data_IF_050090927381
#
_entry.id   IF_050090927381
#
_cell.length_a   1.000
_cell.length_b   1.000
_cell.length_c   1.000
_cell.angle_alpha   90.00
_cell.angle_beta   90.00
_cell.angle_gamma   90.00
#
_symmetry.space_group_name_H-M   'P 1'
#
loop_
_entity.id
_entity.type
_entity.pdbx_description
1 polymer ?
#
# COMPACT_ATOMS: atom_id res chain seq x y z
N UNK A 1 -9.05 -10.06 -6.68
CA UNK A 1 -9.14 -9.26 -5.69
C UNK A 1 -9.81 -9.93 -4.32
N UNK A 2 -11.68 -9.62 -4.64
CA UNK A 2 -12.68 -10.15 -4.00
C UNK A 2 -12.40 -11.20 -2.79
N UNK A 3 -11.91 -12.30 -3.12
CA UNK A 3 -11.76 -13.49 -2.71
C UNK A 3 -10.73 -13.10 -1.07
N UNK A 4 -9.70 -12.50 -1.50
CA UNK A 4 -8.95 -12.21 -0.16
C UNK A 4 -9.59 -10.99 1.08
N UNK A 5 -10.11 -10.51 0.34
CA UNK A 5 -10.91 -9.30 1.40
C UNK A 5 -12.05 -9.77 2.08
N UNK A 6 -12.69 -11.04 1.34
CA UNK A 6 -13.83 -11.51 1.98
C UNK A 6 -13.31 -12.86 3.16
N UNK A 7 -12.00 -12.93 2.92
CA UNK A 7 -11.19 -14.26 3.81
C UNK A 7 -11.47 -13.54 5.43
N UNK A 8 -10.37 -12.25 5.29
CA UNK A 8 -9.93 -11.48 5.98
C UNK A 8 -10.80 -11.26 7.03
N UNK A 9 -11.79 -10.91 6.68
CA UNK A 9 -13.33 -10.20 7.55
C UNK A 9 -13.97 -11.86 8.26
N UNK A 10 -13.83 -12.78 7.75
CA UNK A 10 -13.93 -14.48 8.22
C UNK A 10 -13.50 -14.08 9.26
N UNK A 11 -11.75 -14.48 9.72
CA UNK A 11 -11.38 -14.96 10.79
C UNK A 11 -11.68 -13.76 12.13
N UNK A 12 -11.77 -12.59 11.84
CA UNK A 12 -12.26 -11.77 12.83
C UNK A 12 -13.54 -11.62 13.03
N UNK A 13 -14.69 -12.21 12.24
CA UNK A 13 -15.76 -12.78 12.61
C UNK A 13 -16.27 -13.98 13.85
N UNK A 14 -14.78 -14.69 13.24
CA UNK A 14 -14.80 -16.18 14.28
C UNK A 14 -14.36 -16.12 15.31
N UNK A 15 -13.33 -15.16 15.90
CA UNK A 15 -12.83 -14.22 16.67
C UNK A 15 -14.37 -14.33 17.74
N UNK A 16 -15.15 -12.94 17.22
CA UNK A 16 -15.85 -12.52 17.76
C UNK A 16 -17.36 -13.53 18.06
N UNK A 17 -17.09 -14.50 17.40
CA UNK A 17 -18.34 -15.44 17.69
C UNK A 17 -17.93 -16.08 18.69
N UNK A 18 -16.38 -16.32 18.81
CA UNK A 18 -15.64 -17.42 20.17
C UNK A 18 -16.27 -16.54 21.19
N UNK A 19 -15.86 -15.09 20.80
CA UNK A 19 -15.50 -14.48 22.63
C UNK A 19 -16.77 -14.39 22.88
N UNK A 20 -18.17 -14.35 22.05
CA UNK A 20 -19.44 -14.28 22.46
C UNK A 20 -20.02 -15.50 23.27
N UNK A 21 -19.27 -16.74 22.58
CA UNK A 21 -19.71 -17.79 22.90
C UNK A 21 -19.17 -18.39 24.04
N UNK A 22 -18.03 -17.79 24.39
CA UNK A 22 -16.98 -18.48 25.49
C UNK A 22 -17.68 -17.21 26.67
N UNK A 23 -17.91 -16.17 26.40
CA UNK A 23 -18.53 -15.52 27.53
C UNK A 23 -19.85 -15.75 27.96
N UNK A 24 -20.82 -16.10 26.87
CA UNK A 24 -21.92 -16.73 27.39
C UNK A 24 -21.69 -18.36 28.05
N UNK A 25 -20.67 -19.01 27.98
CA UNK A 25 -20.76 -20.19 28.62
C UNK A 25 -19.92 -19.77 30.10
N UNK A 26 -19.23 -19.26 30.43
CA UNK A 26 -18.52 -18.80 31.62
C UNK A 26 -19.68 -17.99 32.71
N UNK A 27 -20.05 -17.01 32.03
CA UNK A 27 -20.93 -16.77 32.81
C UNK A 27 -22.08 -17.25 33.09
N UNK A 28 -22.51 -18.35 32.16
CA UNK A 28 -23.54 -19.81 32.76
C UNK A 28 -22.51 -20.23 33.76
N UNK A 29 -21.56 -21.14 33.46
CA UNK A 29 -21.01 -21.45 34.26
C UNK A 29 -20.48 -21.37 35.78
N UNK A 30 -20.34 -19.96 35.85
CA UNK A 30 -20.40 -19.40 37.00
C UNK A 30 -21.70 -19.22 37.86
N UNK A 31 -22.80 -19.40 37.37
CA UNK A 31 -24.30 -19.31 37.74
C UNK A 31 -24.45 -20.63 37.84
N UNK A 32 -24.35 -21.18 38.97
CA UNK A 32 -24.52 -22.76 39.10
C UNK A 32 -25.80 -23.75 39.00
N UNK A 33 -26.72 -22.47 38.86
CA UNK A 33 -28.31 -23.36 38.55
C UNK A 33 -28.69 -23.52 36.84
N UNK A 34 -28.97 -24.74 36.91
CA UNK A 34 -29.95 -25.74 36.17
C UNK A 34 -30.42 -25.28 35.25
N UNK A 35 -30.49 -25.51 34.04
CA UNK A 35 -31.54 -25.57 32.60
C UNK A 35 -31.95 -24.64 31.94
N UNK A 36 -30.92 -23.69 32.03
CA UNK A 36 -30.83 -22.75 30.91
C UNK A 36 -30.16 -23.32 29.44
N UNK A 37 -30.75 -23.18 28.65
CA UNK A 37 -30.10 -23.28 27.10
C UNK A 37 -28.79 -22.76 27.07
N UNK A 38 -27.69 -23.31 26.64
CA UNK A 38 -26.34 -23.00 26.78
C UNK A 38 -26.37 -22.74 25.10
N UNK A 39 -26.07 -21.25 24.76
CA UNK A 39 -25.26 -21.30 23.32
C UNK A 39 -26.52 -20.18 22.61
N UNK A 40 -26.53 -19.77 21.69
CA UNK A 40 -27.31 -18.59 20.80
C UNK A 40 -27.81 -19.46 19.68
N UNK A 41 -29.28 -18.90 19.06
CA UNK A 41 -29.55 -19.54 17.55
C UNK A 41 -28.90 -18.90 16.53
N UNK A 42 -28.92 -19.21 15.41
CA UNK A 42 -28.36 -18.94 14.32
C UNK A 42 -28.40 -17.30 13.59
N UNK A 43 -29.79 -17.36 14.32
CA UNK A 43 -30.32 -15.86 13.86
C UNK A 43 -29.75 -14.58 14.49
N UNK A 44 -29.50 -15.14 16.10
CA UNK A 44 -28.79 -14.31 16.79
C UNK A 44 -27.80 -13.89 15.96
N UNK A 45 -27.09 -15.23 16.26
CA UNK A 45 -25.35 -15.13 15.78
C UNK A 45 -25.46 -14.37 14.12
N UNK A 46 -26.36 -14.54 13.41
CA UNK A 46 -26.42 -13.38 12.25
C UNK A 46 -26.03 -12.11 11.90
N UNK A 47 -27.63 -12.11 12.91
CA UNK A 47 -27.25 -10.54 13.65
C UNK A 47 -26.40 -9.48 13.74
N UNK A 48 -25.69 -10.60 15.00
CA UNK A 48 -24.57 -9.86 16.06
C UNK A 48 -23.36 -10.07 15.35
N UNK A 49 -23.25 -11.00 14.31
CA UNK A 49 -21.74 -10.85 13.33
C UNK A 49 -22.36 -10.01 11.98
N UNK A 50 -23.12 -9.27 12.01
CA UNK A 50 -24.05 -8.93 10.68
C UNK A 50 -23.23 -9.70 9.70
N UNK A 51 -23.38 -10.85 9.56
CA UNK A 51 -23.81 -12.12 8.17
C UNK A 51 -24.73 -12.74 8.08
N UNK A 52 -24.99 -13.29 6.61
CA UNK A 52 -26.23 -14.07 6.00
C UNK A 52 -25.42 -15.71 6.20
N UNK A 53 -26.42 -16.58 5.79
CA UNK A 53 -26.57 -18.12 6.43
C UNK A 53 -24.93 -18.24 5.82
N UNK A 54 -24.84 -18.29 4.51
CA UNK A 54 -23.19 -19.25 3.68
C UNK A 54 -22.59 -18.98 4.87
N UNK A 55 -21.95 -17.06 4.96
CA UNK A 55 -20.77 -16.58 5.63
C UNK A 55 -20.99 -17.76 7.08
N UNK A 56 -22.37 -17.73 7.81
CA UNK A 56 -22.26 -17.52 9.22
C UNK A 56 -21.70 -19.51 8.70
N UNK A 57 -22.02 -20.42 7.98
CA UNK A 57 -22.08 -21.73 7.53
C UNK A 57 -20.15 -21.37 7.59
N UNK A 58 -19.56 -20.90 6.64
CA UNK A 58 -18.06 -20.74 6.41
C UNK A 58 -17.38 -20.03 7.77
N UNK A 59 -17.91 -19.47 8.39
CA UNK A 59 -17.52 -19.29 9.47
C UNK A 59 -17.27 -19.94 10.87
N UNK A 60 -18.46 -21.32 10.74
CA UNK A 60 -18.59 -22.20 12.20
C UNK A 60 -17.87 -23.10 11.27
N UNK A 61 -17.66 -23.69 9.80
CA UNK A 61 -16.98 -24.84 9.55
C UNK A 61 -16.18 -25.57 10.18
N UNK A 62 -15.24 -24.43 10.01
CA UNK A 62 -13.48 -25.00 10.92
C UNK A 62 -13.80 -24.59 12.55
N UNK A 63 -14.81 -23.80 12.81
CA UNK A 63 -14.64 -23.73 14.24
C UNK A 63 -14.98 -25.09 14.76
N UNK A 64 -16.27 -25.90 14.07
CA UNK A 64 -16.75 -26.91 14.03
C UNK A 64 -15.81 -28.01 14.15
N UNK A 65 -15.02 -28.27 13.10
CA UNK A 65 -14.21 -29.10 12.95
C UNK A 65 -12.47 -29.12 14.14
N UNK A 66 -12.55 -27.63 14.61
CA UNK A 66 -11.58 -27.95 15.56
C UNK A 66 -12.55 -27.94 16.94
N UNK A 67 -13.48 -28.20 17.12
CA UNK A 67 -14.42 -28.83 18.07
C UNK A 67 -14.57 -27.29 19.35
N UNK A 68 -14.42 -26.19 18.91
CA UNK A 68 -14.22 -24.94 19.55
C UNK A 68 -15.54 -24.87 19.65
N UNK A 69 -16.76 -25.29 18.58
CA UNK A 69 -18.40 -24.85 18.60
C UNK A 69 -18.56 -25.95 18.53
N UNK A 70 -20.33 -26.12 19.15
CA UNK A 70 -20.87 -27.30 19.00
C UNK A 70 -22.42 -26.83 18.21
N UNK A 71 -23.50 -27.32 17.17
CA UNK A 71 -24.75 -27.59 17.40
C UNK A 71 -25.53 -27.82 18.08
N UNK A 72 -26.58 -26.80 18.31
CA UNK A 72 -27.86 -27.21 19.60
C UNK A 72 -29.11 -26.80 18.94
N UNK A 73 -30.42 -27.48 19.36
CA UNK A 73 -31.56 -27.61 19.15
C UNK A 73 -32.16 -25.86 19.85
N UNK A 74 -31.41 -25.11 19.93
CA UNK A 74 -32.35 -23.82 20.22
C UNK A 74 -32.54 -23.28 19.25
N UNK A 75 -34.04 -22.83 19.33
CA UNK A 75 -34.38 -22.23 18.63
C UNK A 75 -34.90 -22.94 16.93
N UNK A 76 -34.65 -24.11 17.28
CA UNK A 76 -34.58 -25.13 15.86
C UNK A 76 -33.16 -24.96 15.53
N UNK A 77 -32.15 -24.18 15.55
CA UNK A 77 -30.71 -24.38 15.21
C UNK A 77 -30.30 -23.10 15.86
N UNK A 78 -29.00 -23.51 16.44
CA UNK A 78 -28.11 -22.66 17.52
C UNK A 78 -26.45 -23.04 17.64
N UNK A 79 -25.61 -22.21 18.41
CA UNK A 79 -24.55 -22.73 18.36
C UNK A 79 -24.31 -22.81 19.89
N UNK A 80 -23.39 -23.49 20.41
CA UNK A 80 -22.85 -23.54 22.00
C UNK A 80 -21.23 -23.46 21.80
N UNK A 81 -20.65 -23.00 22.44
CA UNK A 81 -19.30 -23.08 23.02
C UNK A 81 -18.80 -23.99 23.40
N UNK A 82 -17.45 -24.90 22.97
CA UNK A 82 -16.91 -25.79 24.36
C UNK A 82 -15.90 -25.38 24.79
N UNK A 83 -15.33 -26.35 25.74
CA UNK A 83 -14.08 -25.97 26.46
C UNK A 83 -12.82 -25.38 25.42
N UNK A 84 -12.73 -25.65 24.37
CA UNK A 84 -11.97 -25.34 23.27
C UNK A 84 -12.14 -23.72 22.56
N UNK A 85 -13.27 -23.60 22.50
CA UNK A 85 -13.61 -22.26 22.39
C UNK A 85 -13.19 -21.17 23.66
N UNK A 86 -13.14 -21.21 24.88
CA UNK A 86 -12.80 -20.90 26.29
C UNK A 86 -11.04 -20.56 25.81
N UNK A 87 -10.49 -21.47 25.41
CA UNK A 87 -9.07 -21.94 25.03
C UNK A 87 -8.42 -20.88 23.54
N UNK A 88 -9.35 -20.99 22.98
CA UNK A 88 -8.91 -20.62 21.64
C UNK A 88 -9.26 -18.85 21.53
N UNK A 89 -10.12 -18.77 22.19
CA UNK A 89 -10.52 -17.00 22.81
C UNK A 89 -8.98 -16.76 23.93
N UNK A 90 -9.08 -17.40 24.81
CA UNK A 90 -8.33 -17.05 25.79
C UNK A 90 -6.46 -16.71 24.98
N UNK A 91 -6.56 -17.74 24.01
CA UNK A 91 -4.98 -17.16 23.41
C UNK A 91 -4.83 -16.38 22.55
N UNK A 92 -6.50 -15.99 21.82
CA UNK A 92 -6.30 -14.93 20.83
C UNK A 92 -5.95 -15.41 19.62
N UNK A 93 -6.02 -16.96 19.29
CA UNK A 93 -6.14 -17.54 18.13
C UNK A 93 -6.02 -17.13 16.89
N UNK A 94 -7.62 -16.82 16.81
CA UNK A 94 -8.23 -16.11 15.31
C UNK A 94 -8.12 -14.34 15.14
N UNK A 95 -7.56 -14.03 16.07
CA UNK A 95 -7.37 -12.35 16.60
C UNK A 95 -5.90 -12.37 16.14
N UNK A 96 -5.01 -13.30 16.64
CA UNK A 96 -3.27 -13.32 15.82
C UNK A 96 -3.55 -13.68 14.60
N UNK A 97 -4.24 -14.53 14.10
CA UNK A 97 -4.32 -14.96 12.92
C UNK A 97 -4.68 -13.72 11.95
N UNK A 98 -5.61 -13.02 12.13
CA UNK A 98 -6.19 -11.84 11.41
C UNK A 98 -5.17 -10.80 11.01
N UNK A 99 -4.23 -10.48 12.54
CA UNK A 99 -3.19 -9.51 12.73
C UNK A 99 -2.02 -10.49 11.93
N UNK A 100 -1.75 -11.48 11.57
CA UNK A 100 -0.54 -11.97 10.68
C UNK A 100 -1.19 -11.65 9.27
N UNK A 101 -2.13 -12.37 8.78
CA UNK A 101 -2.49 -11.56 7.53
C UNK A 101 -2.47 -10.31 7.25
N UNK A 102 -2.69 -9.45 8.20
CA UNK A 102 -2.58 -8.10 7.91
C UNK A 102 -1.16 -7.14 7.95
N UNK A 103 -0.20 -8.20 8.60
CA UNK A 103 1.36 -8.36 8.60
C UNK A 103 2.04 -8.59 7.37
N UNK A 104 1.73 -9.71 7.06
CA UNK A 104 1.86 -10.38 5.58
C UNK A 104 1.70 -9.62 4.29
N UNK A 105 0.57 -9.15 4.32
CA UNK A 105 0.22 -8.25 3.25
C UNK A 105 0.69 -6.62 3.59
N UNK A 106 1.04 -5.87 4.31
CA UNK A 106 1.91 -5.13 4.84
C UNK A 106 3.02 -4.82 4.06
N UNK A 107 3.88 -6.62 4.68
CA UNK A 107 4.97 -6.63 4.20
C UNK A 107 4.74 -7.24 2.42
N UNK A 108 4.29 -7.72 1.79
CA UNK A 108 4.08 -7.99 0.38
C UNK A 108 4.14 -6.52 -0.14
N UNK A 109 3.21 -5.71 0.06
CA UNK A 109 3.09 -4.37 -0.70
C UNK A 109 4.31 -3.91 -0.43
N UNK A 110 5.24 -3.41 0.82
CA UNK A 110 6.09 -2.83 1.04
C UNK A 110 7.07 -3.46 0.24
N UNK A 111 7.32 -4.60 0.05
CA UNK A 111 8.48 -5.42 -1.13
C UNK A 111 8.01 -5.04 -2.42
N UNK A 112 7.13 -4.38 -3.25
CA UNK A 112 6.85 -4.19 -3.86
C UNK A 112 7.07 -2.56 -4.25
N UNK A 113 6.65 -2.03 -3.38
CA UNK A 113 6.38 -0.34 -3.33
C UNK A 113 8.11 -0.39 -3.39
N UNK A 114 9.03 -0.85 -2.40
CA UNK A 114 10.91 -0.34 -2.22
C UNK A 114 11.33 0.12 -3.54
N UNK A 115 11.23 -1.31 -4.45
CA UNK A 115 11.58 -0.91 -5.49
C UNK A 115 11.36 -0.13 -6.59
N UNK A 116 10.02 0.22 -6.79
CA UNK A 116 9.22 1.45 -7.36
C UNK A 116 9.56 2.70 -7.16
N UNK A 117 9.46 2.87 -5.45
CA UNK A 117 9.85 4.28 -5.00
C UNK A 117 11.60 4.55 -5.16
N UNK A 118 12.39 3.27 -5.48
CA UNK A 118 13.92 3.51 -5.56
C UNK A 118 14.12 3.69 -7.31
N UNK A 119 13.26 3.41 -8.51
CA UNK A 119 13.59 3.09 -9.52
C UNK A 119 13.22 4.56 -9.77
N UNK A 120 11.85 4.81 -9.11
CA UNK A 120 11.45 6.42 -9.08
C UNK A 120 12.52 7.45 -9.28
N UNK A 121 13.46 7.46 -7.91
CA UNK A 121 13.91 8.11 -7.44
C UNK A 121 15.43 8.17 -8.53
N UNK A 122 15.47 7.13 -8.64
CA UNK A 122 16.91 6.62 -9.33
C UNK A 122 16.54 7.75 -10.97
N UNK A 123 15.24 7.49 -11.55
CA UNK A 123 15.06 8.28 -12.53
C UNK A 123 14.97 10.08 -12.36
N UNK A 124 14.24 10.09 -11.43
CA UNK A 124 14.25 11.45 -11.07
C UNK A 124 15.94 12.37 -10.95
N UNK A 125 16.98 11.51 -10.26
CA UNK A 125 18.21 11.94 -10.28
C UNK A 125 19.04 12.10 -11.64
N UNK A 126 18.26 11.09 -12.41
CA UNK A 126 18.95 11.00 -13.86
C UNK A 126 18.42 11.91 -14.80
N UNK A 127 17.37 12.19 -14.56
CA UNK A 127 16.78 13.79 -15.28
C UNK A 127 17.44 14.71 -15.27
N UNK A 128 17.40 15.26 -13.89
CA UNK A 128 18.31 16.76 -13.45
C UNK A 128 19.57 16.55 -13.79
N UNK A 129 20.42 15.61 -13.30
CA UNK A 129 21.97 15.32 -13.64
C UNK A 129 22.16 15.68 -15.31
N UNK A 130 21.36 15.01 -16.19
CA UNK A 130 21.48 15.17 -17.31
C UNK A 130 21.06 16.57 -17.99
N UNK A 131 19.79 17.30 -17.62
CA UNK A 131 19.72 18.87 -17.90
C UNK A 131 21.04 19.44 -17.06
N UNK A 132 21.43 19.25 -16.26
CA UNK A 132 22.85 20.28 -15.58
C UNK A 132 23.62 20.29 -16.79
N UNK A 133 23.92 18.84 -16.90
CA UNK A 133 25.37 18.40 -18.01
C UNK A 133 25.13 18.96 -19.47
N UNK A 134 24.26 18.85 -19.55
CA UNK A 134 23.58 19.66 -20.99
C UNK A 134 23.87 20.78 -20.94
N UNK A 135 23.08 21.65 -20.08
CA UNK A 135 23.67 23.41 -20.00
C UNK A 135 25.30 23.83 -19.79
N UNK A 136 26.00 22.28 -18.90
CA UNK A 136 27.75 22.98 -19.27
C UNK A 136 28.14 22.30 -20.14
N UNK A 137 27.39 21.38 -21.01
CA UNK A 137 27.90 21.16 -22.43
C UNK A 137 28.31 22.69 -23.33
N UNK A 138 26.64 23.11 -23.09
CA UNK A 138 26.65 24.08 -24.52
C UNK A 138 27.27 24.95 -23.68
N UNK A 139 27.25 26.08 -22.56
CA UNK A 139 28.21 26.62 -22.02
C UNK A 139 29.87 26.28 -22.48
N UNK A 140 30.54 25.19 -22.69
CA UNK A 140 31.68 24.77 -22.70
C UNK A 140 32.11 25.15 -24.58
N UNK A 141 30.76 24.43 -25.10
CA UNK A 141 30.35 24.77 -26.75
C UNK A 141 30.53 26.29 -27.10
N UNK A 142 29.84 27.31 -26.43
CA UNK A 142 30.04 28.96 -26.85
C UNK A 142 31.43 29.61 -26.21
N UNK A 143 32.23 28.88 -25.40
CA UNK A 143 33.56 29.40 -25.08
C UNK A 143 34.34 29.01 -26.20
N UNK A 144 34.06 27.71 -26.19
CA UNK A 144 35.30 27.22 -27.51
C UNK A 144 35.36 28.04 -28.81
N UNK A 145 34.17 28.10 -29.17
CA UNK A 145 33.63 28.92 -30.21
C UNK A 145 33.77 30.22 -30.47
N UNK A 146 33.90 30.76 -29.20
CA UNK A 146 34.38 32.36 -29.18
C UNK A 146 35.64 32.25 -29.11
N UNK A 147 36.53 31.81 -28.44
CA UNK A 147 38.32 31.23 -28.71
C UNK A 147 38.43 31.20 -29.89
N UNK A 148 37.78 30.13 -30.84
CA UNK A 148 38.20 30.06 -32.50
C UNK A 148 37.85 31.33 -33.09
N UNK A 149 36.65 31.93 -32.88
CA UNK A 149 36.44 33.38 -33.73
C UNK A 149 38.00 34.57 -33.40
N UNK A 150 38.10 34.27 -31.79
CA UNK A 150 39.20 35.68 -31.53
C UNK A 150 40.42 34.88 -32.10
N UNK A 151 40.41 33.76 -32.33
CA UNK A 151 42.48 33.25 -32.96
C UNK A 151 42.13 33.54 -34.44
N UNK A 152 40.78 33.22 -35.03
CA UNK A 152 40.54 33.16 -36.52
C UNK A 152 40.92 35.15 -36.62
N UNK A 153 40.42 36.12 -35.86
CA UNK A 153 40.20 37.51 -36.15
C UNK A 153 41.76 37.42 -35.59
N UNK A 154 42.88 37.24 -34.91
CA UNK A 154 44.12 37.26 -34.90
C UNK A 154 45.16 37.10 -35.76
N UNK A 155 44.65 35.95 -36.29
CA UNK A 155 45.54 34.96 -37.46
C UNK A 155 45.02 35.61 -39.18
N UNK A 156 43.83 36.26 -39.17
CA UNK A 156 43.49 37.51 -40.75
C UNK A 156 43.48 38.78 -39.86
N UNK A 157 44.44 39.57 -39.38
CA UNK A 157 44.94 41.09 -39.72
C UNK A 157 44.51 41.99 -41.01
N UNK A 158 44.51 41.21 -42.01
CA UNK A 158 44.35 42.35 -43.24
C UNK A 158 43.22 42.85 -43.71
N UNK A 159 42.00 42.06 -42.85
CA UNK A 159 40.57 43.06 -43.24
C UNK A 159 40.65 44.15 -42.14
N UNK A 160 41.26 45.02 -41.51
CA UNK A 160 41.43 45.87 -40.81
C UNK A 160 41.09 47.33 -41.50
N UNK A 161 41.85 47.74 -42.58
CA UNK A 161 42.36 48.64 -43.28
C UNK A 161 41.42 49.00 -44.90
N UNK A 162 40.33 49.04 -44.58
CA UNK A 162 40.30 50.34 -45.81
C UNK A 162 39.96 51.42 -45.46
N UNK A 163 41.04 52.29 -46.06
CA UNK A 163 40.92 54.19 -45.35
C UNK A 163 39.65 54.26 -46.42
N UNK A 164 38.24 54.91 -45.50
CA UNK A 164 37.61 55.76 -46.37
C UNK A 164 38.65 57.32 -46.76
N UNK A 165 38.91 57.03 -48.04
CA UNK A 165 39.71 57.90 -48.39
C UNK A 165 38.52 59.37 -48.48
N UNK A 166 38.72 60.26 -47.51
CA UNK A 166 37.92 62.19 -47.55
C UNK A 166 38.93 62.31 -48.92
N UNK A 167 37.83 62.32 -49.88
CA UNK A 167 38.24 63.32 -51.20
C UNK A 167 37.07 64.62 -50.90
N UNK A 168 37.50 65.73 -50.29
CA UNK A 168 37.29 67.03 -50.30
C UNK A 168 38.28 67.88 -51.09
N UNK A 169 38.74 67.79 -52.22
CA UNK A 169 38.40 69.65 -52.68
C UNK A 169 38.42 69.56 -54.51
N UNK A 170 37.61 70.40 -54.22
CA UNK A 170 37.68 72.26 -55.46
C UNK A 170 37.51 71.78 -56.80
N UNK A 171 36.56 72.33 -57.54
CA UNK A 171 36.68 73.46 -58.46
C UNK A 171 35.85 72.96 -60.00
N UNK A 172 35.37 74.10 -60.51
CA UNK A 172 34.94 74.90 -61.26
C UNK A 172 34.73 73.99 -63.09
N UNK A 173 34.44 73.87 -63.70
CA UNK A 173 33.67 74.77 -64.68
C UNK A 173 32.56 74.37 -65.49
N UNK A 174 31.60 75.12 -65.82
CA UNK A 174 30.48 75.49 -66.74
C UNK A 174 29.62 74.79 -67.00
#
# INVERSE_FOLDING_TARGET
MKKYFWFWNIDYKRHNLIVMLSKNRTSKELRINLLEKTGFSFENVCKKLKCNRKELHEITSELYENQEILYTNIELKGLYGTRKAIEADTNNKYKKRYYDLWLNVGRNISQILIPILALTITILVIVEDNQSTNIKIQELRLEVLNILKQKEMLENPSKKNHPIKKETDTLNKK
#
